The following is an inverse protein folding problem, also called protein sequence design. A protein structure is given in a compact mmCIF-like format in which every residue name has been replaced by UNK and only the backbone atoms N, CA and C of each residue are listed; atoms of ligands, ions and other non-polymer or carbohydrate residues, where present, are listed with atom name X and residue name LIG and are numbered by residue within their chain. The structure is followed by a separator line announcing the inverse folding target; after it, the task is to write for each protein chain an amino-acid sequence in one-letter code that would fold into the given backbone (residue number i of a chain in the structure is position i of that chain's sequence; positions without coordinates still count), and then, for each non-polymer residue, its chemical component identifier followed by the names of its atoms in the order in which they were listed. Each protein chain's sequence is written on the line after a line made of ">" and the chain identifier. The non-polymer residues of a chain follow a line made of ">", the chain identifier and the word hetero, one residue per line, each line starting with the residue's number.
data_IF_953078703498
#
_entry.id   IF_953078703498
#
_cell.length_a   1.000
_cell.length_b   1.000
_cell.length_c   1.000
_cell.angle_alpha   90.00
_cell.angle_beta   90.00
_cell.angle_gamma   90.00
#
_symmetry.space_group_name_H-M   'P 1'
#
loop_
_entity.id
_entity.type
_entity.pdbx_description
1 polymer ?
#
# COMPACT_ATOMS: atom_id res chain seq x y z
N UNK A 1 -9.26 5.75 -23.73
CA UNK A 1 -10.40 5.67 -22.69
C UNK A 1 -8.90 6.42 -21.64
N UNK A 2 -9.87 7.39 -21.60
CA UNK A 2 -9.09 8.80 -19.90
C UNK A 2 -9.44 8.35 -18.33
N UNK A 3 -8.19 8.02 -17.82
CA UNK A 3 -8.01 7.35 -16.84
C UNK A 3 -7.34 8.38 -16.00
N UNK A 4 -8.44 8.26 -14.67
CA UNK A 4 -7.79 9.32 -13.26
C UNK A 4 -7.05 8.68 -12.58
N UNK A 5 -5.67 9.11 -11.68
CA UNK A 5 -4.43 8.42 -11.18
C UNK A 5 -4.81 9.31 -9.85
N UNK A 6 -6.19 9.23 -8.81
CA UNK A 6 -5.44 9.97 -7.58
C UNK A 6 -4.30 9.85 -7.14
N UNK A 7 -3.70 10.47 -5.86
CA UNK A 7 -2.47 10.72 -5.21
C UNK A 7 -1.40 10.43 -6.41
N UNK A 8 -1.54 11.05 -7.64
CA UNK A 8 -0.19 10.53 -8.57
C UNK A 8 1.16 11.16 -8.40
N UNK A 9 1.02 12.73 -7.19
CA UNK A 9 2.37 12.92 -6.88
C UNK A 9 2.86 11.55 -5.97
N UNK A 10 2.53 10.65 -4.87
CA UNK A 10 2.87 9.79 -4.22
C UNK A 10 4.28 8.81 -4.62
N UNK A 11 4.36 8.19 -3.81
CA UNK A 11 6.02 7.03 -4.06
C UNK A 11 5.08 6.14 -5.04
N UNK A 12 3.94 5.12 -5.04
CA UNK A 12 3.04 4.26 -5.73
C UNK A 12 2.72 5.06 -7.21
N UNK A 13 1.57 6.21 -6.93
CA UNK A 13 0.99 7.09 -7.38
C UNK A 13 2.09 7.24 -8.64
N UNK A 14 3.05 8.05 -8.44
CA UNK A 14 4.27 8.31 -9.83
C UNK A 14 4.24 7.05 -10.92
N UNK A 15 4.75 6.03 -10.56
CA UNK A 15 4.97 4.78 -10.70
C UNK A 15 3.83 3.93 -11.75
N UNK A 16 2.64 4.13 -10.72
CA UNK A 16 1.30 3.84 -11.55
C UNK A 16 1.40 4.66 -12.88
N UNK A 17 1.39 6.29 -12.83
CA UNK A 17 1.30 6.79 -14.08
C UNK A 17 2.17 6.55 -15.26
N UNK A 18 3.49 6.25 -14.75
CA UNK A 18 4.25 5.53 -15.37
C UNK A 18 4.39 3.92 -16.96
N UNK A 19 3.14 3.87 -15.15
CA UNK A 19 3.35 1.89 -16.24
C UNK A 19 1.80 2.08 -17.03
N UNK A 20 1.14 2.84 -16.65
CA UNK A 20 -0.22 2.91 -17.32
C UNK A 20 0.47 3.73 -18.82
N UNK A 21 1.47 4.94 -19.28
CA UNK A 21 1.76 4.83 -20.11
C UNK A 21 2.42 3.92 -20.46
N UNK A 22 3.41 3.05 -20.16
CA UNK A 22 4.33 1.69 -20.48
C UNK A 22 3.66 0.97 -21.42
N UNK A 23 2.24 0.74 -20.95
CA UNK A 23 1.28 -0.23 -21.40
C UNK A 23 0.18 0.35 -22.79
N UNK A 24 0.49 1.83 -22.60
CA UNK A 24 -0.16 2.17 -23.85
C UNK A 24 -1.06 3.14 -23.48
N UNK A 25 -2.06 3.05 -22.55
CA UNK A 25 -2.54 3.95 -21.91
C UNK A 25 -1.92 5.25 -21.97
N UNK A 26 -2.30 6.50 -22.91
CA UNK A 26 -1.68 7.50 -22.91
C UNK A 26 -2.73 8.97 -22.62
N UNK A 27 -3.97 8.22 -22.05
CA UNK A 27 -5.15 9.56 -22.01
C UNK A 27 -4.85 9.67 -20.75
N UNK A 28 -4.83 10.29 -19.51
CA UNK A 28 -4.31 10.45 -18.22
C UNK A 28 -4.86 11.82 -17.82
N UNK A 29 -5.64 11.78 -16.70
CA UNK A 29 -5.19 12.82 -15.71
C UNK A 29 -5.08 12.75 -14.07
N UNK A 30 -3.79 13.15 -14.03
CA UNK A 30 -2.92 12.86 -13.16
C UNK A 30 -3.44 14.22 -11.68
N UNK A 31 -4.25 13.66 -10.39
CA UNK A 31 -4.35 14.55 -9.37
C UNK A 31 -3.48 14.44 -7.86
N UNK A 32 -3.42 15.18 -7.61
CA UNK A 32 -2.68 16.25 -6.74
C UNK A 32 -3.70 16.73 -5.83
N UNK A 33 -2.56 16.85 -4.59
CA UNK A 33 -3.64 17.71 -3.71
C UNK A 33 -3.29 19.14 -3.64
N UNK A 34 -2.30 19.69 -4.29
CA UNK A 34 -1.79 20.83 -4.25
C UNK A 34 -1.32 21.66 -5.90
N UNK A 35 -0.45 20.62 -5.94
CA UNK A 35 0.54 20.85 -7.91
C UNK A 35 1.51 19.73 -7.78
N UNK A 36 1.57 19.06 -8.91
CA UNK A 36 2.72 18.24 -9.55
C UNK A 36 3.95 18.40 -8.66
N UNK A 37 4.64 17.60 -8.55
CA UNK A 37 5.81 17.57 -8.16
C UNK A 37 6.58 18.32 -9.56
N UNK A 38 7.85 18.93 -9.07
CA UNK A 38 8.24 19.93 -10.62
C UNK A 38 9.33 18.85 -10.82
N UNK A 39 9.20 19.03 -12.18
CA UNK A 39 9.74 18.15 -13.46
C UNK A 39 9.17 16.88 -13.74
N UNK A 40 8.24 16.47 -12.90
CA UNK A 40 7.61 14.95 -13.13
C UNK A 40 6.67 14.58 -14.58
N UNK A 41 5.79 15.66 -14.85
CA UNK A 41 5.28 16.21 -15.72
C UNK A 41 5.84 15.36 -17.32
N UNK A 42 7.18 17.20 -16.85
CA UNK A 42 7.84 17.35 -17.92
C UNK A 42 8.46 15.69 -18.35
N UNK A 43 9.06 15.11 -17.38
CA UNK A 43 9.62 13.85 -17.69
C UNK A 43 9.18 12.40 -18.39
N UNK A 44 7.56 12.66 -17.66
CA UNK A 44 6.72 11.80 -18.34
C UNK A 44 6.46 11.95 -19.83
N UNK A 45 6.22 13.45 -20.24
CA UNK A 45 6.21 13.83 -21.31
C UNK A 45 7.35 13.47 -22.28
N UNK A 46 8.72 13.89 -22.00
CA UNK A 46 9.73 13.47 -22.09
C UNK A 46 9.63 12.00 -22.64
N UNK A 47 9.58 11.05 -21.79
CA UNK A 47 9.29 9.53 -22.19
C UNK A 47 8.64 9.08 -22.83
N UNK A 48 7.37 9.55 -23.07
CA UNK A 48 6.24 9.23 -23.92
C UNK A 48 5.74 9.93 -24.44
N UNK A 49 6.25 10.91 -25.05
CA UNK A 49 5.85 11.96 -26.39
C UNK A 49 4.42 11.89 -27.08
N UNK A 50 3.60 10.74 -27.37
CA UNK A 50 2.60 10.75 -27.19
C UNK A 50 1.08 10.70 -26.49
N UNK A 51 1.91 10.85 -24.67
CA UNK A 51 1.04 10.88 -23.86
C UNK A 51 0.45 12.26 -23.81
N UNK A 52 -1.17 12.54 -23.54
CA UNK A 52 -1.47 13.07 -23.43
C UNK A 52 -2.25 13.04 -21.50
N UNK A 53 -1.07 14.07 -21.25
CA UNK A 53 -1.56 14.20 -19.47
C UNK A 53 -2.26 15.60 -19.06
N UNK A 54 -3.66 15.24 -18.62
CA UNK A 54 -4.06 16.73 -17.51
C UNK A 54 -3.35 16.17 -16.25
N UNK A 55 -3.54 17.33 -15.62
CA UNK A 55 -3.10 17.52 -14.04
C UNK A 55 -4.45 18.02 -13.25
N UNK A 56 -4.69 17.91 -11.99
CA UNK A 56 -6.27 18.58 -11.33
C UNK A 56 -5.84 18.35 -9.79
N UNK A 57 -5.51 19.77 -9.47
CA UNK A 57 -5.26 19.97 -8.12
C UNK A 57 -6.69 20.11 -6.86
N UNK A 58 -7.17 19.26 -6.61
CA UNK A 58 -7.79 18.88 -5.59
C UNK A 58 -7.30 17.94 -3.63
N UNK A 59 -8.25 18.79 -2.80
CA UNK A 59 -8.15 18.68 -1.42
C UNK A 59 -9.01 17.58 -1.32
N UNK A 60 -9.01 16.28 -1.02
CA UNK A 60 -10.02 15.65 -1.39
C UNK A 60 -10.39 14.89 -0.04
N UNK A 61 -10.60 15.94 1.03
CA UNK A 61 -11.23 16.38 1.85
C UNK A 61 -12.46 17.40 1.85
N UNK A 62 -12.35 18.19 0.71
CA UNK A 62 -13.00 19.47 0.61
C UNK A 62 -14.21 18.73 -0.22
N UNK A 63 -15.35 18.55 0.04
CA UNK A 63 -16.57 18.75 -0.97
C UNK A 63 -16.69 19.32 -1.76
N UNK A 64 -17.27 19.51 -3.08
CA UNK A 64 -17.28 20.01 -3.86
C UNK A 64 -16.50 19.90 -5.38
N UNK A 65 -15.39 19.69 -5.10
CA UNK A 65 -13.75 19.97 -5.70
C UNK A 65 -14.07 18.98 -6.69
N UNK A 66 -14.99 18.13 -6.94
CA UNK A 66 -14.18 16.87 -7.90
C UNK A 66 -14.59 16.68 -9.32
N UNK A 67 -16.42 17.72 -9.61
CA UNK A 67 -16.63 17.35 -10.85
C UNK A 67 -15.95 17.66 -11.95
N UNK A 68 -15.24 18.76 -11.63
CA UNK A 68 -13.78 19.40 -12.78
C UNK A 68 -13.07 17.97 -12.93
N UNK A 69 -12.68 17.70 -12.01
CA UNK A 69 -11.69 16.53 -11.95
C UNK A 69 -11.97 15.31 -12.45
N UNK A 70 -13.51 14.64 -12.56
CA UNK A 70 -13.79 13.69 -12.84
C UNK A 70 -14.63 13.61 -14.35
N UNK A 71 -14.75 15.24 -14.64
CA UNK A 71 -15.35 15.39 -15.97
C UNK A 71 -14.73 14.60 -17.17
N UNK A 72 -15.81 13.71 -17.95
CA UNK A 72 -14.79 13.21 -18.97
C UNK A 72 -13.91 11.57 -18.69
N UNK A 73 -13.70 11.15 -17.49
CA UNK A 73 -12.90 10.48 -16.95
C UNK A 73 -13.72 9.20 -17.26
N UNK A 74 -13.23 7.96 -17.51
CA UNK A 74 -13.65 6.97 -17.84
C UNK A 74 -13.13 5.77 -16.54
N UNK A 75 -12.07 5.94 -16.05
CA UNK A 75 -12.00 5.02 -14.71
C UNK A 75 -11.18 5.66 -14.40
N UNK A 76 -11.16 5.43 -12.87
CA UNK A 76 -10.77 5.79 -11.70
C UNK A 76 -9.51 4.92 -11.14
N UNK A 77 -8.21 5.27 -10.61
CA UNK A 77 -7.56 4.81 -10.23
C UNK A 77 -7.24 5.48 -8.06
N UNK A 78 -7.64 4.92 -7.65
CA UNK A 78 -7.83 5.45 -6.60
C UNK A 78 -6.66 5.01 -5.54
N UNK A 79 -5.43 5.87 -5.51
CA UNK A 79 -4.23 5.61 -4.84
C UNK A 79 -3.84 6.68 -3.91
N UNK A 80 -5.12 7.63 -3.27
CA UNK A 80 -4.61 8.52 -2.46
C UNK A 80 -5.29 7.90 -1.39
N UNK A 81 -3.86 8.39 -0.20
CA UNK A 81 -4.20 7.39 1.48
C UNK A 81 -3.50 7.98 1.98
N UNK A 82 -3.88 8.41 3.70
CA UNK A 82 -3.07 8.82 4.47
C UNK A 82 -1.72 7.76 5.10
N UNK A 83 -0.73 7.94 5.22
CA UNK A 83 0.32 6.80 5.30
C UNK A 83 1.33 7.36 6.39
N UNK A 84 0.69 8.63 6.92
CA UNK A 84 1.99 8.83 8.21
C UNK A 84 0.49 9.99 9.08
N UNK A 85 1.27 10.34 9.86
CA UNK A 85 0.58 11.27 10.55
C UNK A 85 0.12 10.69 12.23
N UNK A 86 -1.12 11.61 12.75
CA UNK A 86 -1.83 10.91 13.76
C UNK A 86 -2.97 10.04 13.30
N UNK A 87 -3.72 9.40 14.29
CA UNK A 87 -4.98 8.46 13.88
C UNK A 87 -6.11 8.71 13.22
N UNK A 88 -6.34 10.11 13.47
CA UNK A 88 -7.23 11.01 12.90
C UNK A 88 -7.12 11.78 11.38
N UNK A 89 -6.03 11.62 11.21
CA UNK A 89 -5.34 12.12 10.01
C UNK A 89 -4.78 11.20 9.23
N UNK A 90 -4.36 10.39 9.43
CA UNK A 90 -4.76 8.95 8.83
C UNK A 90 -6.04 8.62 8.07
N UNK A 91 -7.07 8.29 8.87
CA UNK A 91 -8.87 8.03 9.41
C UNK A 91 -9.13 9.27 8.31
N UNK A 92 -9.02 10.68 8.40
CA UNK A 92 -9.57 11.26 7.51
C UNK A 92 -9.21 11.38 5.69
N UNK A 93 -7.73 11.64 5.75
CA UNK A 93 -7.25 11.31 4.18
C UNK A 93 -7.23 10.08 3.72
N UNK A 94 -8.02 8.78 4.30
CA UNK A 94 -7.85 7.82 3.55
C UNK A 94 -9.54 7.56 3.74
N UNK A 95 -10.16 7.61 4.89
CA UNK A 95 -11.75 7.09 4.67
C UNK A 95 -12.44 8.16 4.23
N UNK A 96 -12.63 9.48 4.75
CA UNK A 96 -13.35 10.64 4.23
C UNK A 96 -13.11 11.36 3.24
N UNK A 97 -11.83 10.92 2.77
CA UNK A 97 -11.36 11.57 1.27
C UNK A 97 -11.39 10.50 0.38
N UNK A 98 -11.55 8.94 0.50
CA UNK A 98 -12.05 8.36 -0.30
C UNK A 98 -13.56 8.18 -0.46
N UNK A 99 -14.26 8.43 0.83
CA UNK A 99 -16.07 8.46 0.28
C UNK A 99 -16.25 9.89 -0.53
N UNK A 100 -15.34 10.86 -0.25
CA UNK A 100 -15.80 11.84 -1.10
C UNK A 100 -15.47 11.53 -2.80
N UNK A 101 -14.71 10.80 -2.71
CA UNK A 101 -14.21 10.88 -4.10
C UNK A 101 -15.62 9.22 -5.10
N UNK A 102 -15.41 8.12 -3.58
CA UNK A 102 -16.55 7.35 -4.24
C UNK A 102 -18.33 8.41 -4.77
N UNK A 103 -18.37 9.01 -3.74
CA UNK A 103 -19.52 9.65 -3.80
C UNK A 103 -19.73 10.76 -5.17
N UNK A 104 -18.41 11.00 -5.63
CA UNK A 104 -18.68 12.21 -6.75
C UNK A 104 -18.16 11.21 -7.76
N UNK A 105 -17.55 9.82 -7.78
CA UNK A 105 -17.78 8.88 -9.29
C UNK A 105 -19.34 8.62 -9.30
N UNK A 106 -20.48 8.04 -8.57
CA UNK A 106 -21.63 7.80 -8.75
C UNK A 106 -22.32 8.91 -9.16
N UNK A 107 -22.48 9.93 -8.26
CA UNK A 107 -22.88 11.26 -9.25
C UNK A 107 -22.51 11.16 -10.38
N UNK A 108 -21.34 11.33 -10.96
CA UNK A 108 -20.93 11.79 -12.10
C UNK A 108 -20.96 10.47 -13.29
N UNK A 109 -21.72 9.68 -13.00
CA UNK A 109 -21.85 8.10 -13.75
C UNK A 109 -20.56 7.48 -13.89
N UNK A 110 -19.29 7.64 -13.55
CA UNK A 110 -18.50 6.65 -13.27
C UNK A 110 -18.35 5.21 -12.50
N UNK A 111 -18.10 4.34 -13.92
CA UNK A 111 -18.32 3.28 -13.38
C UNK A 111 -17.31 2.28 -12.83
N UNK A 112 -16.04 2.44 -13.60
CA UNK A 112 -14.96 1.61 -13.35
C UNK A 112 -14.31 2.31 -12.08
N UNK A 113 -14.09 1.46 -11.35
CA UNK A 113 -12.99 2.40 -10.47
C UNK A 113 -11.94 1.10 -9.62
N UNK A 114 -10.72 1.57 -9.44
CA UNK A 114 -9.33 0.33 -9.17
C UNK A 114 -8.92 1.16 -7.77
N UNK A 115 -9.41 0.22 -6.67
CA UNK A 115 -9.08 0.50 -5.39
C UNK A 115 -7.82 0.41 -4.87
N UNK A 116 -6.51 1.04 -4.67
CA UNK A 116 -5.18 0.53 -4.20
C UNK A 116 -5.96 0.46 -2.47
N UNK A 117 -5.62 -0.86 -2.10
CA UNK A 117 -5.98 -1.46 -0.42
C UNK A 117 -4.72 -1.65 0.16
N UNK A 118 -4.42 -3.08 0.92
CA UNK A 118 -3.05 -3.23 1.42
C UNK A 118 -3.53 -4.40 2.23
N UNK A 119 -2.43 -5.62 2.41
CA UNK A 119 -2.14 -6.56 2.77
C UNK A 119 -3.00 -6.63 4.77
N UNK A 120 -3.04 -4.85 5.28
CA UNK A 120 -3.23 -4.83 6.26
C UNK A 120 -5.12 -4.94 6.83
N UNK A 121 -5.45 -5.27 5.63
CA UNK A 121 -7.22 -5.59 5.70
C UNK A 121 -7.88 -6.97 5.61
N UNK A 122 -6.49 -8.24 5.42
CA UNK A 122 -6.98 -9.64 5.39
C UNK A 122 -7.04 -9.88 7.05
N UNK A 123 -7.62 -10.69 7.26
CA UNK A 123 -8.11 -11.55 8.37
C UNK A 123 -6.77 -12.70 8.90
N UNK A 124 -6.18 -12.43 9.69
CA UNK A 124 -4.85 -12.94 9.84
C UNK A 124 -4.49 -14.21 11.44
N UNK A 125 -5.92 -13.30 12.07
CA UNK A 125 -5.73 -13.97 13.06
C UNK A 125 -5.96 -15.76 13.88
N UNK A 126 -6.35 -16.36 12.91
CA UNK A 126 -6.26 -17.90 12.92
C UNK A 126 -5.53 -18.36 11.83
N UNK A 127 -4.63 -17.47 11.17
CA UNK A 127 -3.45 -18.29 10.21
C UNK A 127 -2.64 -19.15 10.80
N UNK A 128 -1.58 -20.13 10.59
CA UNK A 128 -1.36 -20.54 11.16
C UNK A 128 0.41 -20.53 10.55
N UNK A 129 1.76 -21.59 10.84
CA UNK A 129 3.09 -21.26 10.41
C UNK A 129 2.79 -22.40 9.16
N UNK A 130 2.96 -21.53 7.92
CA UNK A 130 2.93 -22.42 6.64
C UNK A 130 1.50 -22.21 5.64
N UNK A 131 0.71 -21.62 6.54
CA UNK A 131 -1.04 -21.09 5.63
C UNK A 131 -0.31 -19.94 4.70
N UNK A 132 -1.44 -19.81 3.44
CA UNK A 132 -1.18 -18.81 2.57
C UNK A 132 -2.19 -18.53 2.93
N UNK A 133 -1.31 -16.69 2.45
CA UNK A 133 -2.40 -15.72 2.06
C UNK A 133 -2.15 -15.30 0.87
N UNK A 134 -3.50 -15.31 0.39
CA UNK A 134 -3.69 -15.28 -1.24
C UNK A 134 -5.20 -14.48 -0.99
N UNK A 135 -5.92 -14.38 -2.67
CA UNK A 135 -7.30 -13.38 -2.74
C UNK A 135 -7.91 -13.93 -1.82
N UNK A 136 -8.43 -15.27 -1.63
CA UNK A 136 -9.20 -15.73 -1.11
C UNK A 136 -9.66 -15.88 0.55
N UNK A 137 -8.39 -15.20 1.15
CA UNK A 137 -8.16 -14.83 2.36
C UNK A 137 -9.19 -13.72 3.36
N UNK A 138 -10.00 -13.94 3.63
CA UNK A 138 -10.99 -13.03 4.27
C UNK A 138 -10.17 -11.73 4.59
N UNK A 139 -10.99 -11.04 4.81
CA UNK A 139 -10.86 -9.39 5.09
C UNK A 139 -11.29 -9.31 6.49
N UNK A 140 -10.80 -8.49 7.04
CA UNK A 140 -11.29 -8.27 8.43
C UNK A 140 -12.86 -7.40 8.64
N UNK A 141 -13.81 -7.80 9.64
CA UNK A 141 -15.00 -7.34 9.33
C UNK A 141 -15.02 -5.79 10.11
N UNK A 142 -14.05 -5.48 11.05
CA UNK A 142 -14.09 -4.58 11.72
C UNK A 142 -12.39 -3.71 11.78
N UNK A 143 -11.78 -4.59 12.04
CA UNK A 143 -10.09 -4.23 12.03
C UNK A 143 -9.77 -2.94 13.31
N UNK A 144 -10.40 -2.75 13.91
CA UNK A 144 -9.93 -1.93 15.09
C UNK A 144 -8.79 -2.42 15.70
N UNK A 145 -8.26 -3.72 16.21
CA UNK A 145 -7.14 -4.44 16.44
C UNK A 145 -5.64 -4.09 15.90
N UNK A 146 -5.96 -3.68 14.23
CA UNK A 146 -4.99 -3.81 13.31
C UNK A 146 -4.01 -2.13 13.35
N UNK A 147 -4.51 -1.89 14.61
CA UNK A 147 -4.18 -0.37 14.77
C UNK A 147 -4.74 0.79 13.78
N UNK A 148 -4.29 1.95 13.73
CA UNK A 148 -4.91 3.07 13.06
C UNK A 148 -4.53 2.81 11.20
N UNK A 149 -3.81 2.35 11.02
CA UNK A 149 -3.98 2.13 9.47
C UNK A 149 -4.31 0.83 8.82
N UNK A 150 -4.52 -0.37 10.06
CA UNK A 150 -5.40 -1.33 9.53
C UNK A 150 -6.75 -1.07 9.21
N UNK A 151 -7.24 -0.06 10.65
CA UNK A 151 -8.11 0.19 10.47
C UNK A 151 -9.01 1.17 9.28
N UNK A 152 -8.39 2.05 9.29
CA UNK A 152 -8.37 3.11 7.97
C UNK A 152 -8.54 2.50 6.96
N UNK A 153 -7.55 1.49 6.41
CA UNK A 153 -7.31 0.65 5.13
C UNK A 153 -9.21 -0.21 5.03
N UNK A 154 -9.25 -0.95 6.52
CA UNK A 154 -10.32 -2.04 6.30
C UNK A 154 -11.90 -1.36 6.10
N UNK A 155 -11.74 -0.23 7.07
CA UNK A 155 -13.12 0.80 6.41
C UNK A 155 -13.13 1.35 5.31
N UNK A 156 -12.03 2.10 4.38
CA UNK A 156 -12.25 2.37 3.44
C UNK A 156 -12.74 1.16 2.30
N UNK A 157 -12.26 -0.32 2.27
CA UNK A 157 -11.97 -1.02 1.24
C UNK A 157 -13.78 -1.40 1.84
N UNK A 158 -14.36 -1.36 2.98
CA UNK A 158 -15.77 -1.84 3.40
C UNK A 158 -16.27 -0.73 2.53
N UNK A 159 -16.25 0.71 2.79
CA UNK A 159 -17.26 1.53 2.17
C UNK A 159 -17.13 1.85 0.46
N UNK A 160 -16.29 0.93 0.09
CA UNK A 160 -15.88 0.92 -1.44
C UNK A 160 -16.80 0.28 -1.94
N UNK A 161 -17.23 -1.11 -1.36
CA UNK A 161 -17.92 -2.14 -1.49
C UNK A 161 -19.56 -1.54 -1.14
N UNK A 162 -19.33 -0.71 -0.34
CA UNK A 162 -21.02 -0.24 0.09
C UNK A 162 -21.41 0.62 -1.25
N UNK A 163 -20.17 1.82 -1.89
CA UNK A 163 -20.51 2.56 -2.79
C UNK A 163 -20.78 1.73 -4.27
N UNK A 164 -19.95 0.54 -4.19
CA UNK A 164 -20.19 -0.18 -5.75
C UNK A 164 -21.74 -0.86 -5.79
N UNK A 165 -21.90 -1.17 -4.75
CA UNK A 165 -23.51 -1.95 -4.16
C UNK A 165 -24.31 -0.67 -4.83
N UNK A 166 -24.25 0.42 -4.09
CA UNK A 166 -25.27 1.56 -4.36
C UNK A 166 -25.14 1.98 -5.33
N UNK A 167 -24.04 1.99 -6.54
CA UNK A 167 -24.12 2.88 -7.90
C UNK A 167 -23.62 1.81 -8.78
N UNK A 168 -23.68 1.00 -8.77
CA UNK A 168 -23.11 0.27 -10.00
C UNK A 168 -21.69 -0.14 -9.86
N UNK A 169 -20.46 0.20 -9.21
CA UNK A 169 -19.29 0.43 -9.77
C UNK A 169 -18.92 -0.94 -10.21
N UNK A 170 -17.84 -1.01 -11.14
CA UNK A 170 -16.88 -2.25 -11.80
C UNK A 170 -15.77 -2.11 -10.75
N UNK A 171 -15.97 -2.96 -9.58
CA UNK A 171 -14.37 -2.72 -8.72
C UNK A 171 -13.46 -3.51 -9.19
N UNK A 172 -12.62 -2.96 -9.32
CA UNK A 172 -11.00 -3.73 -9.23
C UNK A 172 -10.17 -3.49 -7.87
N UNK A 173 -10.15 -4.78 -7.29
CA UNK A 173 -9.14 -4.01 -5.70
C UNK A 173 -7.42 -4.59 -6.14
N UNK A 174 -6.53 -3.54 -5.33
CA UNK A 174 -5.26 -4.24 -5.29
C UNK A 174 -5.01 -4.23 -3.66
N UNK A 175 -4.28 -5.54 -3.53
CA UNK A 175 -4.14 -5.28 -2.02
C UNK A 175 -2.21 -5.52 -2.16
N UNK A 176 -1.40 -4.33 -1.89
CA UNK A 176 0.01 -4.58 -1.87
C UNK A 176 0.42 -5.03 -0.50
N UNK A 177 1.54 -6.09 -0.23
CA UNK A 177 2.25 -6.14 0.73
C UNK A 177 3.21 -4.85 1.15
N UNK A 178 4.46 -4.67 1.47
CA UNK A 178 5.34 -3.73 1.52
C UNK A 178 5.94 -3.40 -0.03
N UNK A 179 5.36 -2.05 -0.04
CA UNK A 179 5.89 -1.57 -1.17
C UNK A 179 7.23 -0.77 -0.85
N UNK A 180 8.62 -1.24 -1.51
CA UNK A 180 9.85 -1.11 -1.48
C UNK A 180 10.06 -0.38 -2.96
N UNK A 181 11.44 0.22 -2.81
CA UNK A 181 12.37 0.96 -3.90
C UNK A 181 12.65 2.18 -3.30
N UNK A 182 13.68 2.96 -4.56
CA UNK A 182 13.89 4.42 -4.48
C UNK A 182 13.13 5.01 -4.10
N UNK A 183 13.42 5.75 -3.08
CA UNK A 183 11.80 7.16 -2.53
C UNK A 183 11.04 6.38 -1.47
N UNK A 184 11.08 5.06 -1.29
CA UNK A 184 10.46 4.46 -0.06
C UNK A 184 11.28 4.42 0.90
N UNK A 185 10.16 4.18 2.15
CA UNK A 185 11.05 3.67 3.14
C UNK A 185 12.26 2.61 3.26
N UNK A 186 12.92 2.56 4.32
CA UNK A 186 13.98 1.79 4.86
C UNK A 186 14.02 0.40 5.19
N UNK A 187 13.39 0.50 6.24
CA UNK A 187 12.87 -0.36 7.18
C UNK A 187 11.44 -0.42 7.71
N UNK A 188 11.03 -1.71 7.25
CA UNK A 188 9.14 -1.86 7.73
C UNK A 188 9.07 -2.39 9.42
N UNK A 189 8.24 -2.04 9.91
CA UNK A 189 8.22 -2.87 11.02
C UNK A 189 7.96 -4.04 11.29
N UNK A 190 7.68 -4.49 9.81
CA UNK A 190 8.08 -6.19 10.32
C UNK A 190 9.56 -6.69 10.12
N UNK A 191 10.18 -5.88 9.74
CA UNK A 191 11.55 -6.60 9.87
C UNK A 191 12.29 -6.02 11.23
N UNK A 192 11.23 -5.05 12.01
CA UNK A 192 12.07 -4.39 13.23
C UNK A 192 11.72 -3.19 13.64
N UNK A 193 12.50 -2.84 15.02
CA UNK A 193 12.15 -1.27 15.37
C UNK A 193 13.40 -0.90 16.09
N UNK A 194 13.49 0.34 15.96
CA UNK A 194 14.76 1.21 16.23
C UNK A 194 14.12 2.26 18.02
N UNK A 195 14.92 1.68 18.64
CA UNK A 195 15.03 2.04 20.29
C UNK A 195 16.52 2.10 20.80
N UNK A 196 16.32 3.27 21.38
CA UNK A 196 17.42 3.22 22.32
C UNK A 196 18.70 3.07 21.53
N UNK A 197 18.89 3.19 20.06
CA UNK A 197 20.36 3.68 19.79
C UNK A 197 20.64 2.00 19.08
N UNK A 198 19.79 0.94 19.38
CA UNK A 198 19.43 -0.30 19.25
C UNK A 198 18.73 -1.03 17.97
N UNK A 199 18.86 -1.85 17.48
CA UNK A 199 17.36 -2.34 16.25
C UNK A 199 17.41 -3.32 16.81
N UNK A 200 16.13 -3.56 17.16
CA UNK A 200 15.14 -4.78 17.97
C UNK A 200 14.70 -5.41 16.39
N UNK A 201 15.38 -6.94 16.07
CA UNK A 201 14.94 -7.08 15.25
C UNK A 201 13.99 -8.48 15.35
N UNK A 202 12.58 -8.35 14.37
CA UNK A 202 11.76 -9.51 14.87
C UNK A 202 11.32 -10.33 13.73
N UNK A 203 10.53 -11.23 14.04
CA UNK A 203 10.15 -11.64 12.82
C UNK A 203 11.38 -12.92 12.01
N UNK A 204 12.46 -12.93 12.24
CA UNK A 204 13.57 -13.52 11.93
C UNK A 204 13.09 -14.52 10.51
N UNK A 205 11.90 -15.49 10.86
CA UNK A 205 11.74 -16.45 10.05
C UNK A 205 10.40 -16.31 9.18
N UNK A 206 10.01 -15.37 9.43
CA UNK A 206 8.93 -14.99 8.75
C UNK A 206 9.16 -13.82 7.40
N UNK A 207 8.37 -14.73 5.78
CA UNK A 207 8.45 -13.97 5.00
C UNK A 207 8.04 -12.66 5.16
N UNK A 208 8.89 -11.79 4.61
CA UNK A 208 8.53 -10.18 4.38
C UNK A 208 7.75 -10.28 3.11
N UNK A 209 6.28 -9.65 3.10
CA UNK A 209 5.67 -9.11 1.61
C UNK A 209 5.96 -8.51 0.97
N UNK A 210 7.44 -8.03 0.52
CA UNK A 210 7.70 -7.23 -0.59
C UNK A 210 6.96 -7.38 -2.05
N UNK A 211 6.71 -5.85 -2.05
CA UNK A 211 6.53 -5.76 -3.97
C UNK A 211 7.45 -4.47 -3.88
N UNK A 212 8.34 -4.07 -5.27
CA UNK A 212 9.02 -3.88 -5.88
C UNK A 212 7.79 -2.33 -6.16
N UNK A 213 8.41 -1.51 -6.37
CA UNK A 213 6.92 -0.62 -5.90
C UNK A 213 7.08 -0.32 -7.81
N UNK A 214 7.97 -0.90 -9.00
CA UNK A 214 7.24 -0.61 -10.42
C UNK A 214 6.94 -2.09 -10.79
N UNK A 215 6.92 -2.92 -10.28
CA UNK A 215 6.29 -4.23 -9.93
C UNK A 215 4.58 -4.11 -9.79
N UNK A 216 4.78 -3.29 -8.52
CA UNK A 216 3.48 -2.79 -7.99
C UNK A 216 2.33 -2.24 -8.92
N UNK A 217 2.92 -1.03 -9.18
CA UNK A 217 2.13 -0.34 -10.27
C UNK A 217 1.98 -0.87 -11.59
N UNK A 218 2.77 -1.86 -11.86
CA UNK A 218 2.62 -2.35 -13.53
C UNK A 218 1.59 -3.00 -13.07
N UNK A 219 1.13 -4.06 -12.05
CA UNK A 219 0.11 -5.10 -11.29
C UNK A 219 -1.33 -3.97 -11.74
N UNK A 220 -0.87 -2.77 -11.13
CA UNK A 220 -2.05 -1.74 -10.86
C UNK A 220 -2.38 -1.37 -12.27
N UNK A 221 -1.54 -1.21 -13.10
CA UNK A 221 -1.98 -0.76 -14.24
C UNK A 221 -2.91 -1.56 -14.87
N UNK A 222 -2.06 -3.09 -15.12
CA UNK A 222 -2.71 -3.73 -15.73
C UNK A 222 -4.53 -4.54 -15.04
N UNK A 223 -4.24 -4.31 -14.03
CA UNK A 223 -5.45 -4.94 -13.68
C UNK A 223 -6.42 -4.05 -13.68
N UNK A 224 -6.75 -3.12 -13.53
CA UNK A 224 -7.45 -1.41 -13.96
C UNK A 224 -8.12 -1.54 -15.20
N UNK A 225 -6.74 -2.24 -16.08
CA UNK A 225 -7.50 -2.03 -17.56
C UNK A 225 -8.14 -2.79 -17.97
N UNK A 226 -7.26 -4.60 -17.45
CA UNK A 226 -7.83 -5.86 -17.58
C UNK A 226 -8.82 -6.75 -17.07
N UNK A 227 -8.39 -6.62 -15.76
CA UNK A 227 -9.29 -6.98 -14.87
C UNK A 227 -10.47 -7.59 -14.99
N UNK A 228 -11.88 -8.25 -14.83
CA UNK A 228 -13.17 -8.26 -14.86
C UNK A 228 -13.33 -7.83 -13.34
N UNK A 229 -14.36 -7.19 -13.34
CA UNK A 229 -15.17 -6.59 -12.19
C UNK A 229 -15.57 -7.93 -11.07
N UNK A 230 -15.53 -6.99 -9.76
CA UNK A 230 -15.26 -7.80 -8.68
C UNK A 230 -13.90 -8.49 -7.97
N UNK A 231 -13.43 -8.26 -8.81
CA UNK A 231 -11.54 -8.71 -9.00
C UNK A 231 -11.27 -8.40 -7.59
N UNK A 232 -10.35 -9.16 -6.52
CA UNK A 232 -9.20 -8.23 -6.20
C UNK A 232 -8.26 -9.18 -6.05
N UNK A 233 -6.95 -8.66 -6.00
CA UNK A 233 -5.78 -9.50 -6.05
C UNK A 233 -4.39 -8.89 -4.95
N UNK A 234 -4.02 -10.11 -3.91
CA UNK A 234 -3.04 -10.07 -3.57
C UNK A 234 -1.75 -9.43 -4.13
N UNK A 235 -0.90 -8.38 -3.91
CA UNK A 235 0.39 -8.11 -4.47
C UNK A 235 1.32 -7.92 -3.69
N UNK A 236 2.53 -9.05 -4.35
CA UNK A 236 3.71 -9.38 -3.64
C UNK A 236 4.81 -9.25 -4.93
N UNK A 237 5.93 -9.48 -4.49
CA UNK A 237 6.79 -9.94 -6.03
C UNK A 237 6.92 -11.59 -5.41
N UNK A 238 7.60 -12.92 -6.55
CA UNK A 238 7.54 -13.96 -6.70
C UNK A 238 8.70 -14.25 -5.28
N UNK A 239 10.06 -13.76 -5.55
CA UNK A 239 10.67 -14.58 -4.58
C UNK A 239 11.10 -13.83 -3.48
N UNK A 240 10.16 -13.36 -2.32
CA UNK A 240 10.46 -12.86 -1.24
C UNK A 240 11.38 -13.16 -0.39
N UNK A 241 11.62 -11.83 0.51
CA UNK A 241 13.38 -12.65 0.98
C UNK A 241 12.16 -12.96 2.83
N UNK A 242 12.81 -13.85 4.07
CA UNK A 242 12.52 -13.20 5.01
C UNK A 242 13.21 -12.00 5.76
N UNK A 243 12.58 -11.23 6.71
CA UNK A 243 12.96 -10.40 7.53
C UNK A 243 14.46 -10.16 8.03
N UNK A 244 14.98 -11.21 8.34
CA UNK A 244 16.06 -11.75 8.81
C UNK A 244 17.55 -11.19 7.08
N UNK A 245 17.15 -12.18 6.20
CA UNK A 245 17.59 -12.14 5.05
C UNK A 245 17.50 -10.57 4.45
N UNK A 246 16.66 -10.20 4.54
CA UNK A 246 16.30 -8.42 4.09
C UNK A 246 16.80 -7.49 4.76
N UNK A 247 16.95 -7.70 6.17
CA UNK A 247 17.88 -7.31 7.27
C UNK A 247 19.44 -7.18 7.12
N UNK A 248 19.70 -8.36 7.07
CA UNK A 248 20.97 -8.57 6.42
C UNK A 248 21.61 -8.33 5.59
N UNK A 249 20.83 -7.65 4.43
CA UNK A 249 21.04 -7.14 3.18
C UNK A 249 21.37 -5.53 3.43
N UNK A 250 20.33 -5.07 4.18
CA UNK A 250 20.54 -3.91 4.36
C UNK A 250 21.44 -3.45 5.53
N UNK A 251 21.71 -4.31 6.61
CA UNK A 251 23.27 -4.13 7.15
C UNK A 251 24.55 -4.40 6.16
N UNK A 252 24.28 -5.09 5.42
CA UNK A 252 26.06 -5.04 4.78
C UNK A 252 25.27 -4.22 3.18
N UNK A 253 24.70 -3.55 3.08
CA UNK A 253 24.91 -2.50 2.00
C UNK A 253 24.53 -1.43 1.73
N UNK A 254 23.88 -0.92 3.27
CA UNK A 254 23.15 0.33 3.22
C UNK A 254 24.04 1.27 4.80
N UNK A 255 23.64 0.55 6.19
CA UNK A 255 24.06 1.10 7.45
C UNK A 255 24.33 0.07 8.36
N UNK A 256 25.68 -0.30 8.98
CA UNK A 256 25.96 -0.76 9.86
C UNK A 256 25.31 -0.34 11.12
N UNK A 257 23.90 -1.31 11.89
CA UNK A 257 24.06 -0.90 13.22
C UNK A 257 23.83 -2.38 14.16
N UNK A 258 23.46 -1.52 15.66
CA UNK A 258 23.84 -2.96 16.82
C UNK A 258 22.22 -3.23 16.83
N UNK A 259 22.02 -4.81 16.72
CA UNK A 259 21.08 -5.66 16.06
C UNK A 259 20.67 -6.24 17.50
N UNK A 260 19.51 -6.49 18.47
CA UNK A 260 19.25 -7.50 18.97
C UNK A 260 18.34 -8.16 18.44
N UNK A 261 17.74 -9.78 18.48
CA UNK A 261 16.55 -10.39 18.46
C UNK A 261 15.64 -10.48 19.50
N UNK A 262 14.72 -10.25 19.56
CA UNK A 262 13.84 -10.32 20.19
C UNK A 262 12.84 -12.01 19.66
N UNK A 263 13.05 -12.72 20.56
CA UNK A 263 12.04 -14.03 20.48
C UNK A 263 10.65 -13.36 20.17
N UNK A 264 10.14 -14.77 19.17
CA UNK A 264 8.55 -14.37 19.18
C UNK A 264 7.48 -14.05 20.40
N UNK A 265 8.28 -15.32 21.30
CA UNK A 265 7.15 -15.40 22.42
C UNK A 265 7.33 -14.24 23.46
N UNK A 266 8.49 -13.80 23.66
CA UNK A 266 9.26 -12.50 24.42
C UNK A 266 8.36 -11.06 24.20
N UNK A 267 8.28 -11.57 22.24
CA UNK A 267 7.92 -9.80 22.08
C UNK A 267 6.04 -10.23 21.96
N UNK A 268 5.50 -10.92 22.16
CA UNK A 268 4.07 -11.43 22.35
C UNK A 268 3.52 -11.08 23.93
N UNK A 269 4.49 -11.63 24.56
CA UNK A 269 4.35 -11.14 26.14
C UNK A 269 4.45 -10.01 26.42
N UNK A 270 5.31 -8.92 25.81
CA UNK A 270 5.30 -7.96 26.30
C UNK A 270 4.02 -7.33 25.62
N UNK A 271 3.58 -7.51 24.24
CA UNK A 271 2.45 -6.99 23.66
C UNK A 271 1.14 -6.68 24.40
N UNK A 272 1.25 -8.14 25.41
CA UNK A 272 -0.22 -8.24 26.21
C UNK A 272 0.12 -7.55 27.58
N UNK A 273 1.17 -6.85 27.99
CA UNK A 273 1.51 -6.25 28.79
C UNK A 273 1.26 -4.49 28.53
N UNK A 274 1.62 -4.01 27.62
CA UNK A 274 1.33 -3.50 26.83
C UNK A 274 -0.37 -2.59 26.79
N UNK A 275 -1.16 -3.90 26.37
CA UNK A 275 -2.71 -3.44 25.86
C UNK A 275 -3.03 -3.80 27.64
N UNK A 276 -2.76 -4.78 28.31
CA UNK A 276 -3.05 -3.82 29.80
C UNK A 276 -2.99 -3.09 30.32
N UNK A 277 -1.55 -2.15 30.01
CA UNK A 277 -1.12 -1.37 30.80
C UNK A 277 -1.75 -0.05 30.14
N UNK A 278 -2.39 0.42 28.78
CA UNK A 278 -2.96 1.18 27.75
C UNK A 278 -4.49 1.13 28.68
N UNK A 279 -5.35 -0.17 28.64
CA UNK A 279 -6.45 -0.06 29.92
C UNK A 279 -6.07 0.51 31.01
N UNK A 280 -5.69 -0.22 31.96
CA UNK A 280 -5.04 0.70 33.13
C UNK A 280 -4.75 2.30 33.05
N UNK A 281 -3.90 2.62 32.33
CA UNK A 281 -3.94 3.93 32.08
C UNK A 281 -4.67 5.08 31.01
N UNK A 282 -5.98 4.33 30.72
CA UNK A 282 -7.13 5.38 30.15
C UNK A 282 -6.27 5.39 28.95
N UNK A 283 -5.38 4.78 28.28
CA UNK A 283 -5.08 5.40 26.90
C UNK A 283 -4.19 6.10 26.57
N UNK A 284 -3.38 6.25 28.13
CA UNK A 284 -1.82 7.61 27.70
C UNK A 284 -1.08 7.08 27.39
N UNK A 285 -0.80 5.51 27.28
CA UNK A 285 -0.10 4.66 25.79
C UNK A 285 -0.51 4.24 25.01
N UNK A 286 -0.66 4.73 23.67
CA UNK A 286 -1.38 3.79 22.49
C UNK A 286 -0.90 2.39 22.30
N UNK A 287 -1.51 1.20 22.61
CA UNK A 287 -1.03 -0.01 22.24
C UNK A 287 -0.61 -0.18 20.72
N UNK A 288 0.57 0.25 20.02
CA UNK A 288 0.76 -0.02 18.71
C UNK A 288 0.88 -1.39 18.40
N UNK A 289 1.14 -2.13 19.30
CA UNK A 289 1.77 -3.70 19.01
C UNK A 289 0.86 -4.70 20.05
N UNK A 290 -0.67 -4.45 19.25
CA UNK A 290 -1.32 -5.40 19.70
C UNK A 290 -0.88 -6.93 19.40
N UNK A 291 -0.94 -7.81 20.38
CA UNK A 291 -1.30 -9.23 20.79
C UNK A 291 -1.64 -9.65 18.96
N UNK A 292 -2.61 -9.19 18.35
CA UNK A 292 -3.03 -9.24 16.93
C UNK A 292 -2.03 -8.71 16.07
N UNK A 293 -1.59 -7.66 16.25
CA UNK A 293 -0.51 -7.17 15.37
C UNK A 293 0.63 -7.82 15.47
N UNK A 294 1.19 -8.06 16.79
CA UNK A 294 1.79 -8.97 16.45
C UNK A 294 2.00 -10.61 15.97
N UNK A 295 1.02 -11.27 15.85
CA UNK A 295 0.36 -12.38 15.35
C UNK A 295 0.79 -11.93 13.82
N UNK A 296 -0.30 -11.19 13.42
CA UNK A 296 -0.22 -10.81 11.70
C UNK A 296 1.13 -10.41 11.36
N UNK A 297 1.95 -9.74 11.97
CA UNK A 297 2.92 -10.07 11.17
C UNK A 297 4.05 -10.57 10.89
N UNK A 298 4.54 -11.72 12.57
CA UNK A 298 5.12 -12.25 12.83
C UNK A 298 4.97 -13.78 12.55
N UNK A 299 3.49 -14.40 12.05
CA UNK A 299 3.77 -15.72 12.03
C UNK A 299 3.91 -16.02 10.84
N UNK A 300 4.93 -16.77 10.33
CA UNK A 300 5.83 -17.30 9.13
C UNK A 300 4.66 -17.98 8.25
N UNK A 301 3.73 -17.15 7.55
CA UNK A 301 3.24 -17.71 6.46
C UNK A 301 3.46 -17.77 5.20
N UNK A 302 2.73 -18.04 4.31
CA UNK A 302 3.33 -17.83 2.66
C UNK A 302 1.90 -16.67 2.09
N UNK A 303 2.89 -16.08 0.95
CA UNK A 303 1.86 -15.33 0.65
C UNK A 303 1.90 -15.65 -0.97
N UNK A 304 0.59 -15.78 -1.76
CA UNK A 304 0.41 -15.76 -3.25
C UNK A 304 0.52 -15.06 -3.36
N UNK A 305 0.43 -14.70 -5.49
CA UNK A 305 -0.23 -13.81 -6.06
C UNK A 305 -0.44 -14.19 -7.42
N UNK A 306 -0.76 -15.33 -7.37
CA UNK A 306 -1.31 -16.19 -8.65
C UNK A 306 -2.50 -15.29 -9.33
N UNK A 307 -3.60 -14.79 -8.43
CA UNK A 307 -4.36 -13.88 -9.08
C UNK A 307 -4.06 -13.31 -10.13
N UNK A 308 -2.99 -12.48 -10.36
CA UNK A 308 -2.45 -11.22 -10.73
C UNK A 308 -1.99 -12.33 -11.91
N UNK A 309 -0.93 -13.10 -11.87
CA UNK A 309 -0.87 -14.29 -13.13
C UNK A 309 -1.29 -14.83 -13.64
N UNK A 310 -3.03 -14.90 -13.43
CA UNK A 310 -3.96 -15.67 -14.22
C UNK A 310 -4.69 -14.48 -15.06
N UNK A 311 -4.55 -13.05 -15.18
CA UNK A 311 -4.55 -12.32 -16.09
C UNK A 311 -3.08 -11.79 -16.78
N UNK A 312 -2.50 -12.43 -16.62
CA UNK A 312 -1.49 -12.10 -17.53
C UNK A 312 -0.15 -11.45 -16.81
N UNK A 313 -0.50 -11.07 -15.60
CA UNK A 313 0.88 -9.97 -15.12
C UNK A 313 1.68 -10.90 -14.97
N UNK A 314 3.14 -10.45 -15.26
CA UNK A 314 4.31 -10.97 -14.97
C UNK A 314 5.36 -9.89 -13.72
N UNK A 315 6.29 -10.43 -13.06
CA UNK A 315 7.37 -9.58 -12.28
C UNK A 315 8.05 -9.25 -13.17
N UNK A 316 7.76 -7.82 -13.63
CA UNK A 316 9.16 -6.92 -14.44
C UNK A 316 10.18 -7.07 -13.89
N UNK A 317 10.95 -6.39 -12.76
CA UNK A 317 11.80 -6.27 -11.88
C UNK A 317 11.95 -7.50 -11.20
N UNK A 318 13.08 -8.66 -11.30
CA UNK A 318 13.33 -9.29 -10.15
C UNK A 318 13.56 -9.08 -8.70
N UNK A 319 13.10 -9.46 -7.92
CA UNK A 319 13.10 -9.13 -6.05
C UNK A 319 14.72 -8.88 -5.77
N UNK A 320 15.48 -9.85 -6.16
CA UNK A 320 17.13 -9.78 -5.88
C UNK A 320 17.29 -7.91 -6.54
N UNK A 321 16.90 -7.44 -7.63
CA UNK A 321 17.47 -6.58 -8.35
C UNK A 321 16.82 -5.40 -7.82
N UNK A 322 15.54 -5.33 -7.36
CA UNK A 322 14.76 -4.41 -6.78
C UNK A 322 14.95 -4.12 -5.42
N UNK A 323 16.12 -4.97 -4.51
CA UNK A 323 16.58 -4.91 -3.37
C UNK A 323 17.73 -4.09 -3.45
N UNK A 324 18.83 -4.81 -4.79
CA UNK A 324 19.99 -3.92 -5.07
C UNK A 324 19.86 -2.53 -5.10
N UNK A 325 18.73 -2.15 -6.19
CA UNK A 325 18.32 -0.68 -6.29
C UNK A 325 17.92 -0.06 -5.49
N UNK A 326 17.24 -0.88 -4.43
CA UNK A 326 16.62 -0.23 -3.27
C UNK A 326 17.90 0.49 -2.08
N UNK A 327 18.79 -0.31 -2.09
CA UNK A 327 19.77 -0.35 -1.03
C UNK A 327 20.98 0.66 -1.65
N UNK A 328 21.31 0.88 -2.94
CA UNK A 328 22.31 1.55 -3.72
C UNK A 328 21.42 3.02 -3.71
N UNK A 329 20.19 3.22 -3.48
CA UNK A 329 19.51 4.46 -3.41
C UNK A 329 19.30 4.75 -1.78
N UNK A 330 19.05 3.87 -0.78
CA UNK A 330 19.25 4.36 0.50
C UNK A 330 20.64 4.89 0.64
N UNK A 331 21.29 3.84 0.45
CA UNK A 331 23.05 4.38 1.04
C UNK A 331 23.51 5.80 -0.05
N UNK A 332 22.95 6.23 -0.80
CA UNK A 332 23.05 7.65 -1.61
C UNK A 332 22.46 8.86 -0.58
N UNK A 333 21.62 8.61 0.07
CA UNK A 333 20.66 9.20 1.35
C UNK A 333 21.75 9.64 2.52
N UNK A 334 21.63 11.05 2.99
CA UNK A 334 22.07 11.02 4.16
C UNK A 334 21.52 10.47 5.29
N UNK A 335 22.35 9.85 5.91
CA UNK A 335 22.23 8.78 7.58
C UNK A 335 20.69 10.16 8.35
N UNK A 336 19.82 8.96 8.20
CA UNK A 336 18.47 9.39 9.41
C UNK A 336 18.42 8.76 10.55
#
# INVERSE_FOLDING_TARGET
>A
MKILVTGAGGFLGKQIARSLLMQGQNDLRLHFRNKAPAGFIESLLKEFPQAQIETAAANLLARGSFDAMLQGVDCVIHAAAGMKGAAADMFANTVMGSRNVFEACGKTGIQRITLISSFAVYKTDGMKPGDTLGEDTPIEPVGVDKGPYGYAKTRQEHMFMEFAAQYGFETVILRPGVIYGPGGGALSPRVGLKAMGLFASLGNGALLPLTYVENCADAVARAAVHAPSGSAFAVTDDNIPTCRQYLDGYLKNVQKMRVVTLPFGLFLWVSKKLVAYNKASKGQMPAVFTPYVVKSMYTPIRYSNDGLKKIGWTQRVPTAEGLSRTYAWLKAQPPR
#
